data_IF_088308857484
#
_entry.id   IF_088308857484
#
_cell.length_a   1.000
_cell.length_b   1.000
_cell.length_c   1.000
_cell.angle_alpha   90.00
_cell.angle_beta   90.00
_cell.angle_gamma   90.00
#
_symmetry.space_group_name_H-M   'P 1'
#
loop_
_entity.id
_entity.type
_entity.pdbx_description
1 polymer ?
#
# COMPACT_ATOMS: atom_id res chain seq x y z
N UNK A 1 16.89 19.99 -16.13
CA UNK A 1 16.37 20.68 -14.94
C UNK A 1 15.45 19.81 -14.44
N UNK A 2 15.39 20.17 -12.86
CA UNK A 2 15.14 19.76 -11.78
C UNK A 2 13.62 20.00 -11.45
N UNK A 3 12.73 19.13 -11.16
CA UNK A 3 11.19 19.25 -11.26
C UNK A 3 10.71 20.18 -10.06
N UNK A 4 11.75 20.36 -9.05
CA UNK A 4 11.58 21.68 -8.49
C UNK A 4 11.36 22.75 -9.12
N UNK A 5 12.64 22.94 -10.04
CA UNK A 5 12.39 24.43 -11.26
C UNK A 5 11.25 24.15 -11.86
N UNK A 6 10.80 23.12 -13.02
CA UNK A 6 9.88 23.31 -13.64
C UNK A 6 8.46 23.96 -12.91
N UNK A 7 8.24 23.49 -11.33
CA UNK A 7 7.67 23.09 -10.78
C UNK A 7 7.40 25.08 -10.56
N UNK A 8 8.27 25.81 -9.94
CA UNK A 8 8.53 27.57 -9.90
C UNK A 8 8.12 28.09 -11.02
N UNK A 9 9.12 27.17 -12.48
CA UNK A 9 9.50 27.78 -13.46
C UNK A 9 7.19 28.47 -13.91
N UNK A 10 6.82 27.39 -14.04
CA UNK A 10 5.26 27.12 -14.11
C UNK A 10 4.36 28.23 -12.94
N UNK A 11 4.75 29.20 -12.36
CA UNK A 11 4.20 30.19 -11.84
C UNK A 11 4.03 31.12 -12.53
N UNK A 12 5.70 31.47 -13.40
CA UNK A 12 5.77 32.66 -14.08
C UNK A 12 4.87 33.02 -15.02
N UNK A 13 4.29 32.05 -15.58
CA UNK A 13 3.20 32.70 -16.68
C UNK A 13 2.63 31.30 -17.19
N UNK A 14 1.26 31.30 -17.61
CA UNK A 14 0.15 30.33 -18.42
C UNK A 14 0.91 30.00 -19.46
N UNK A 15 1.88 31.05 -20.22
CA UNK A 15 2.43 29.99 -21.70
C UNK A 15 3.55 28.93 -21.16
N UNK A 16 4.42 29.68 -20.27
CA UNK A 16 5.65 29.05 -19.82
C UNK A 16 5.00 27.39 -19.37
N UNK A 17 4.05 27.55 -18.09
CA UNK A 17 3.50 26.55 -17.78
C UNK A 17 3.01 25.48 -18.99
N UNK A 18 2.10 26.15 -20.01
CA UNK A 18 1.74 25.15 -21.45
C UNK A 18 3.45 24.74 -22.33
N UNK A 19 4.58 25.63 -22.08
CA UNK A 19 5.31 24.94 -22.80
C UNK A 19 6.19 23.64 -22.08
N UNK A 20 6.12 24.19 -20.68
CA UNK A 20 6.43 23.22 -19.46
C UNK A 20 5.88 21.64 -19.80
N UNK A 21 4.56 21.84 -19.75
CA UNK A 21 3.66 20.52 -20.28
C UNK A 21 3.81 19.92 -20.79
N UNK A 22 3.89 20.76 -22.54
CA UNK A 22 4.02 20.22 -23.37
C UNK A 22 5.58 19.36 -24.01
N UNK A 23 6.19 20.00 -23.73
CA UNK A 23 7.76 19.70 -23.57
C UNK A 23 8.26 18.47 -22.54
N UNK A 24 7.16 18.60 -21.49
CA UNK A 24 7.80 17.42 -20.31
C UNK A 24 6.88 16.45 -20.76
N UNK A 25 6.06 16.15 -21.50
CA UNK A 25 5.02 15.31 -20.95
C UNK A 25 5.56 13.62 -20.95
N UNK A 26 6.43 13.46 -22.01
CA UNK A 26 7.03 12.38 -21.91
C UNK A 26 7.96 11.55 -20.74
N UNK A 27 8.59 12.50 -20.17
CA UNK A 27 9.20 12.49 -18.88
C UNK A 27 7.79 12.97 -17.59
N UNK A 28 7.04 12.96 -17.86
CA UNK A 28 5.57 13.32 -16.54
C UNK A 28 5.11 11.50 -16.23
N UNK A 29 4.79 11.45 -17.98
CA UNK A 29 4.33 9.98 -17.78
C UNK A 29 4.93 8.94 -16.77
N UNK A 30 6.32 8.84 -16.85
CA UNK A 30 7.50 8.24 -16.08
C UNK A 30 7.32 7.97 -15.08
N UNK A 31 6.98 9.42 -13.50
CA UNK A 31 7.22 9.41 -12.81
C UNK A 31 6.18 9.23 -11.75
N UNK A 32 6.24 9.51 -10.59
CA UNK A 32 5.42 9.09 -9.54
C UNK A 32 6.05 10.53 -8.25
N UNK A 33 4.70 10.63 -8.22
CA UNK A 33 4.38 12.06 -7.18
C UNK A 33 4.36 10.97 -5.80
N UNK A 34 5.16 11.43 -4.92
CA UNK A 34 4.99 11.02 -3.30
C UNK A 34 4.24 12.22 -2.19
N UNK A 35 3.45 12.30 -1.40
CA UNK A 35 3.76 13.13 -0.48
C UNK A 35 4.08 12.03 0.71
N UNK A 36 4.85 12.68 1.36
CA UNK A 36 5.15 12.03 2.42
C UNK A 36 5.55 13.05 3.51
N UNK A 37 5.07 12.19 5.08
CA UNK A 37 5.28 13.16 5.97
C UNK A 37 6.97 12.53 6.98
N UNK A 38 7.07 11.65 6.56
CA UNK A 38 8.32 11.81 7.07
C UNK A 38 8.54 11.20 9.06
N UNK A 39 7.26 11.41 9.24
CA UNK A 39 6.93 11.00 10.59
C UNK A 39 7.06 12.05 11.24
N UNK A 40 6.80 13.25 10.50
CA UNK A 40 6.44 14.79 10.84
C UNK A 40 5.35 15.40 10.39
N UNK A 41 5.06 16.73 11.05
CA UNK A 41 4.26 17.80 10.19
C UNK A 41 5.33 19.01 9.93
N UNK A 42 5.05 19.31 8.42
CA UNK A 42 4.21 19.45 7.55
C UNK A 42 4.93 18.33 6.09
N UNK A 43 4.23 17.83 5.63
CA UNK A 43 4.58 16.83 4.32
C UNK A 43 5.20 17.49 3.58
N UNK A 44 6.09 16.68 3.07
CA UNK A 44 6.89 17.02 2.09
C UNK A 44 6.46 16.15 0.32
N UNK A 45 6.57 17.08 -0.78
CA UNK A 45 6.41 15.79 -2.42
C UNK A 45 7.47 16.03 -3.15
N UNK A 46 7.94 14.76 -3.47
CA UNK A 46 9.16 14.13 -4.24
C UNK A 46 8.35 13.16 -5.24
N UNK A 47 9.45 13.03 -6.08
CA UNK A 47 9.82 11.95 -6.46
C UNK A 47 11.20 10.87 -6.50
N UNK A 48 9.85 9.42 -6.34
CA UNK A 48 10.88 8.52 -5.74
C UNK A 48 11.89 8.22 -6.59
N UNK A 49 13.21 7.84 -5.81
CA UNK A 49 14.63 7.45 -6.33
C UNK A 49 15.13 6.51 -5.82
N UNK A 50 15.95 5.33 -6.12
CA UNK A 50 16.40 4.23 -4.98
C UNK A 50 17.51 4.96 -4.37
N UNK A 51 18.18 6.24 -3.92
CA UNK A 51 19.04 6.58 -3.25
C UNK A 51 18.16 7.89 -2.32
N UNK A 52 18.16 8.79 -2.94
CA UNK A 52 17.47 10.26 -2.49
C UNK A 52 15.74 10.53 -3.20
N UNK A 53 14.79 10.96 -3.15
CA UNK A 53 13.96 11.17 -3.60
C UNK A 53 14.40 12.68 -3.91
N UNK A 54 14.10 13.24 -5.15
CA UNK A 54 13.74 14.61 -6.12
C UNK A 54 12.81 15.34 -5.66
N UNK A 55 13.09 16.00 -4.48
CA UNK A 55 11.98 17.16 -4.02
C UNK A 55 11.30 18.07 -4.63
N UNK A 56 10.07 18.30 -4.48
CA UNK A 56 10.01 18.89 -5.81
C UNK A 56 8.99 20.39 -4.78
N UNK A 57 8.61 19.88 -3.77
CA UNK A 57 7.90 20.63 -2.64
C UNK A 57 8.28 20.63 -1.14
N UNK A 58 8.17 21.59 0.26
CA UNK A 58 8.20 20.91 1.42
C UNK A 58 7.18 21.99 2.05
N UNK A 59 6.46 21.68 2.85
CA UNK A 59 5.88 22.39 3.45
C UNK A 59 6.33 23.12 4.54
N UNK A 60 5.92 24.17 4.94
CA UNK A 60 6.16 24.67 6.69
C UNK A 60 5.24 25.56 7.30
N UNK A 61 4.91 25.24 8.82
CA UNK A 61 3.84 25.62 9.63
C UNK A 61 3.86 27.46 9.41
N UNK A 62 5.46 27.53 9.65
CA UNK A 62 5.76 29.31 9.71
C UNK A 62 6.84 29.63 8.93
N UNK A 63 6.67 30.94 8.25
CA UNK A 63 8.51 31.47 7.49
C UNK A 63 9.11 31.75 8.59
N UNK A 64 10.64 30.92 8.53
CA UNK A 64 11.41 30.86 8.94
C UNK A 64 11.73 32.54 8.90
N UNK A 65 11.82 33.47 10.72
CA UNK A 65 11.75 34.95 10.33
C UNK A 65 13.11 35.88 9.58
N UNK A 66 13.81 35.18 9.20
CA UNK A 66 14.67 35.55 8.27
C UNK A 66 15.49 35.40 6.58
N UNK A 67 13.83 35.04 6.06
CA UNK A 67 13.84 34.59 4.42
C UNK A 67 13.00 36.22 3.59
N UNK A 68 14.21 36.74 3.92
CA UNK A 68 13.70 38.20 2.78
C UNK A 68 12.78 37.89 1.33
N UNK A 69 12.76 36.76 1.17
CA UNK A 69 12.44 36.05 -0.09
C UNK A 69 11.05 34.85 -0.08
N UNK A 70 10.47 35.53 -0.32
CA UNK A 70 8.89 34.69 -0.10
C UNK A 70 7.97 35.62 -1.06
N UNK A 71 7.35 34.94 -2.01
CA UNK A 71 5.97 35.51 -2.81
C UNK A 71 4.96 34.39 -2.73
N UNK A 72 4.08 35.29 -2.67
CA UNK A 72 2.68 34.78 -2.21
C UNK A 72 1.81 34.53 -3.73
N UNK A 73 1.08 33.56 -3.70
CA UNK A 73 0.34 33.16 -4.75
C UNK A 73 -1.37 32.58 -4.28
N UNK A 74 -1.93 33.48 -5.36
CA UNK A 74 -3.54 32.74 -5.04
C UNK A 74 -3.30 30.90 -6.37
N UNK A 75 -3.69 29.94 -5.34
CA UNK A 75 -3.73 28.78 -6.24
C UNK A 75 -5.41 28.04 -5.81
N UNK A 76 -6.40 28.08 -6.79
CA UNK A 76 -7.63 27.81 -6.78
C UNK A 76 -8.69 28.43 -5.61
N UNK A 77 -8.15 29.84 -5.43
CA UNK A 77 -8.61 30.68 -4.00
C UNK A 77 -8.24 30.56 -3.06
N UNK A 78 -7.09 29.83 -3.03
CA UNK A 78 -6.19 29.62 -1.86
C UNK A 78 -5.06 30.60 -1.77
N UNK A 79 -4.83 31.26 -1.08
CA UNK A 79 -3.38 32.18 -0.74
C UNK A 79 -2.44 31.58 -0.27
N UNK A 80 -1.67 31.48 -0.28
CA UNK A 80 -0.32 30.26 -0.29
C UNK A 80 0.91 31.06 -0.50
N UNK A 81 1.70 31.52 0.68
CA UNK A 81 3.02 32.02 0.64
C UNK A 81 4.05 30.70 0.19
N UNK A 82 5.11 31.30 -0.58
CA UNK A 82 5.95 30.42 -0.94
C UNK A 82 7.34 30.73 -0.70
N UNK A 83 8.18 30.43 -0.07
CA UNK A 83 9.34 30.49 -0.28
C UNK A 83 10.69 29.48 -0.81
N UNK A 84 11.83 29.50 -0.75
CA UNK A 84 12.90 28.81 -1.47
C UNK A 84 14.55 28.60 -0.14
N UNK A 85 14.62 27.70 -0.27
CA UNK A 85 15.68 27.15 0.73
C UNK A 85 16.82 26.01 -0.51
N UNK A 86 16.37 24.82 -0.02
CA UNK A 86 16.98 23.76 -1.02
C UNK A 86 16.05 23.27 -2.07
N UNK A 87 14.73 23.45 -1.67
CA UNK A 87 13.54 23.37 -2.74
C UNK A 87 12.66 24.37 -2.49
N UNK A 88 11.35 24.60 -3.16
CA UNK A 88 10.15 25.30 -2.54
C UNK A 88 9.57 24.99 -1.48
N UNK A 89 9.47 25.75 -0.61
CA UNK A 89 8.32 25.87 0.66
C UNK A 89 7.26 26.06 0.43
N UNK A 90 6.21 25.59 0.54
CA UNK A 90 5.21 26.10 0.71
C UNK A 90 4.42 26.37 2.08
N UNK A 91 4.36 27.89 2.92
CA UNK A 91 4.46 28.47 4.68
C UNK A 91 2.36 28.20 4.50
N UNK A 92 2.05 27.80 5.69
CA UNK A 92 0.86 27.63 6.18
C UNK A 92 0.85 25.95 6.52
N UNK A 93 0.42 26.20 7.63
CA UNK A 93 0.11 24.78 8.40
C UNK A 93 -0.76 24.25 7.64
N UNK A 94 -0.28 23.27 6.96
CA UNK A 94 -0.84 22.38 6.69
C UNK A 94 -2.23 22.10 6.27
N UNK A 95 -3.31 23.14 6.55
CA UNK A 95 -4.66 22.94 6.26
C UNK A 95 -5.20 22.03 5.11
N UNK A 96 -6.22 21.58 5.35
CA UNK A 96 -6.83 20.55 4.20
C UNK A 96 -6.76 21.40 2.41
N UNK A 97 -7.31 22.59 2.72
CA UNK A 97 -7.60 23.47 1.68
C UNK A 97 -6.03 23.73 0.85
N UNK A 98 -4.97 23.91 1.31
CA UNK A 98 -3.73 23.95 1.05
C UNK A 98 -3.17 22.80 0.33
N UNK A 99 -3.52 21.90 1.37
CA UNK A 99 -2.98 20.90 -0.08
C UNK A 99 -3.96 20.01 -0.75
N UNK A 100 -5.38 20.66 -1.07
CA UNK A 100 -5.82 20.05 -2.24
C UNK A 100 -5.78 21.21 -2.82
N UNK A 101 -5.24 22.78 -3.05
CA UNK A 101 -4.71 24.00 -4.05
C UNK A 101 -3.57 23.24 -4.38
N UNK A 102 -2.67 23.17 -3.90
CA UNK A 102 -1.08 22.14 -4.57
C UNK A 102 -1.72 21.10 -5.24
N UNK A 103 -2.89 19.77 -5.11
CA UNK A 103 -2.32 19.09 -5.32
C UNK A 103 -3.34 19.18 -7.12
N UNK A 104 -4.68 20.16 -6.88
CA UNK A 104 -5.24 20.08 -7.90
C UNK A 104 -4.13 20.69 -9.18
N UNK A 105 -3.17 21.58 -8.60
CA UNK A 105 -2.16 22.46 -8.95
C UNK A 105 -0.94 21.62 -9.99
N UNK A 106 -0.44 20.14 -9.15
CA UNK A 106 0.00 19.42 -9.59
C UNK A 106 -0.47 18.18 -10.61
N UNK A 107 -2.25 18.19 -10.43
CA UNK A 107 -2.78 17.52 -11.72
C UNK A 107 -2.98 17.67 -12.93
N UNK A 108 -2.91 19.48 -12.80
CA UNK A 108 -2.97 20.44 -14.06
C UNK A 108 -1.57 20.50 -14.85
N UNK A 109 -0.22 20.86 -13.48
CA UNK A 109 0.89 20.59 -14.44
C UNK A 109 1.63 18.94 -14.77
N UNK A 110 1.71 18.48 -13.97
CA UNK A 110 2.28 17.29 -14.25
C UNK A 110 0.99 16.47 -14.81
N UNK A 111 -0.39 16.42 -14.75
CA UNK A 111 -0.86 15.56 -15.71
C UNK A 111 -1.91 14.62 -14.58
N UNK A 112 -2.93 13.95 -14.58
CA UNK A 112 -3.94 13.43 -14.13
C UNK A 112 -3.21 11.72 -14.08
N UNK A 113 -2.15 11.75 -15.27
CA UNK A 113 -2.00 10.49 -15.63
C UNK A 113 -0.99 9.77 -14.86
N UNK A 114 0.02 11.12 -14.25
CA UNK A 114 0.47 10.69 -13.16
C UNK A 114 0.29 9.55 -12.12
N UNK A 115 0.89 8.65 -11.75
CA UNK A 115 0.78 8.35 -10.35
C UNK A 115 0.89 9.11 -9.08
N UNK A 116 -0.22 9.56 -8.14
CA UNK A 116 0.21 10.09 -7.23
C UNK A 116 -0.03 8.93 -5.67
N UNK A 117 0.74 9.01 -4.80
CA UNK A 117 0.77 8.38 -3.73
C UNK A 117 0.58 9.30 -2.57
N UNK A 118 0.54 9.06 -1.46
CA UNK A 118 0.22 9.35 0.05
C UNK A 118 0.99 8.08 1.12
N UNK A 119 2.34 8.82 1.70
CA UNK A 119 2.72 7.65 2.89
C UNK A 119 2.69 8.78 4.22
N UNK A 120 1.91 8.01 5.24
CA UNK A 120 2.33 8.72 6.28
C UNK A 120 2.35 7.68 7.54
N UNK A 121 3.19 8.25 8.67
CA UNK A 121 3.59 7.43 9.70
C UNK A 121 2.88 7.84 11.04
N UNK A 122 3.40 6.76 11.51
CA UNK A 122 3.36 7.68 13.30
C UNK A 122 4.49 8.13 13.95
N UNK A 123 4.23 8.88 14.57
CA UNK A 123 5.19 9.99 15.03
C UNK A 123 5.95 8.84 16.25
N UNK A 124 7.40 8.76 16.46
CA UNK A 124 8.17 8.47 17.52
C UNK A 124 7.67 9.20 18.63
N UNK A 125 7.35 8.86 20.14
CA UNK A 125 6.96 9.36 21.29
C UNK A 125 8.29 10.64 21.26
N UNK A 126 8.21 11.94 21.47
CA UNK A 126 9.05 12.60 21.73
C UNK A 126 8.93 13.82 21.25
N UNK A 127 8.35 14.37 19.90
CA UNK A 127 8.06 15.39 19.63
C UNK A 127 6.42 15.87 19.80
N UNK A 128 6.24 17.33 20.00
CA UNK A 128 4.48 18.02 19.99
C UNK A 128 3.44 17.39 19.56
N UNK A 129 2.58 17.46 20.48
CA UNK A 129 1.24 16.69 19.67
C UNK A 129 0.53 18.06 18.71
N UNK A 130 0.61 17.20 17.27
CA UNK A 130 0.24 17.84 16.87
C UNK A 130 -0.92 17.62 15.54
N UNK A 131 -1.76 17.87 15.00
CA UNK A 131 -2.82 17.38 14.57
C UNK A 131 -2.43 15.82 13.80
N UNK A 132 -3.47 14.84 13.85
CA UNK A 132 -3.48 13.07 13.77
C UNK A 132 -3.85 13.60 11.97
N UNK A 133 -2.87 12.77 11.07
CA UNK A 133 -2.73 12.04 10.20
C UNK A 133 -3.70 13.04 8.80
N UNK A 134 -2.87 13.14 8.02
CA UNK A 134 -2.61 13.89 6.50
C UNK A 134 -4.07 12.66 5.95
N UNK A 135 -5.15 12.95 5.64
CA UNK A 135 -5.94 11.95 4.86
C UNK A 135 -7.21 12.79 4.33
N UNK A 136 -7.18 14.04 4.06
CA UNK A 136 -7.80 14.13 2.87
C UNK A 136 -8.13 14.00 1.87
N UNK A 137 -9.06 13.67 1.19
CA UNK A 137 -9.83 12.52 -0.18
C UNK A 137 -9.04 13.59 -1.42
N UNK A 138 -7.56 13.37 -1.26
CA UNK A 138 -7.05 13.62 -2.89
C UNK A 138 -7.53 12.99 -4.03
N UNK A 139 -7.58 13.51 -5.70
CA UNK A 139 -8.52 13.26 -6.14
C UNK A 139 -7.40 12.44 -7.01
N UNK A 140 -7.52 10.97 -7.39
CA UNK A 140 -6.28 10.63 -8.36
C UNK A 140 -4.72 10.08 -7.90
N UNK A 141 -5.47 10.04 -6.13
CA UNK A 141 -4.18 8.81 -5.30
C UNK A 141 -4.55 7.62 -5.97
N UNK A 142 -3.38 7.02 -6.32
CA UNK A 142 -3.31 5.76 -6.77
C UNK A 142 -2.62 4.32 -5.33
N UNK A 143 -2.41 5.22 -4.55
CA UNK A 143 -1.77 4.20 -3.30
C UNK A 143 -1.17 5.03 -2.22
N UNK A 144 -1.97 4.03 -1.10
CA UNK A 144 -1.41 4.60 -0.01
C UNK A 144 -0.55 3.83 1.16
N UNK A 145 0.15 4.59 1.78
CA UNK A 145 1.33 3.91 2.42
C UNK A 145 0.94 4.20 3.90
N UNK A 146 0.74 3.39 4.96
CA UNK A 146 0.16 3.87 6.44
C UNK A 146 1.19 2.92 7.14
N UNK A 147 1.75 3.84 7.76
CA UNK A 147 2.80 3.22 8.92
C UNK A 147 1.89 3.57 10.70
N UNK A 148 1.11 2.90 11.43
CA UNK A 148 0.42 3.22 12.95
C UNK A 148 1.08 2.42 13.87
N UNK A 149 1.52 3.09 14.97
CA UNK A 149 1.87 2.57 16.13
C UNK A 149 0.84 3.17 17.02
N UNK A 150 -0.36 3.51 16.80
CA UNK A 150 -0.97 4.33 17.80
C UNK A 150 -1.69 3.38 18.44
N UNK A 151 -2.84 4.09 19.48
CA UNK A 151 -3.89 3.18 19.71
C UNK A 151 -5.13 2.74 19.07
N UNK A 152 -6.32 2.23 19.86
CA UNK A 152 -7.62 1.58 18.93
C UNK A 152 -7.99 2.74 18.18
N UNK A 153 -8.19 4.09 19.03
CA UNK A 153 -8.83 5.16 18.72
C UNK A 153 -8.86 5.86 17.31
N UNK A 154 -7.43 5.81 17.04
CA UNK A 154 -6.62 6.43 15.94
C UNK A 154 -6.24 5.16 15.00
N UNK A 155 -6.95 4.09 14.84
CA UNK A 155 -7.44 3.40 13.79
C UNK A 155 -8.57 3.22 13.30
N UNK A 156 -9.46 3.41 14.44
CA UNK A 156 -11.20 3.94 14.23
C UNK A 156 -11.41 4.80 13.29
N UNK A 157 -10.39 5.86 13.58
CA UNK A 157 -10.59 7.65 12.75
C UNK A 157 -9.81 7.48 11.21
N UNK A 158 -8.55 6.56 11.34
CA UNK A 158 -8.01 6.08 9.87
C UNK A 158 -9.41 5.03 8.81
N UNK A 159 -10.26 4.38 9.76
CA UNK A 159 -10.86 3.61 8.90
C UNK A 159 -11.75 4.44 8.54
N UNK A 160 -12.47 5.38 9.01
CA UNK A 160 -13.64 6.21 8.51
C UNK A 160 -13.56 6.84 7.44
N UNK A 161 -12.04 7.49 7.48
CA UNK A 161 -11.24 8.11 6.22
C UNK A 161 -11.30 7.38 5.00
N UNK A 162 -10.56 6.37 5.52
CA UNK A 162 -10.49 5.08 3.92
C UNK A 162 -11.67 4.90 3.57
N UNK A 163 -12.72 4.60 4.50
CA UNK A 163 -13.85 4.17 3.78
C UNK A 163 -14.67 5.23 2.67
N UNK A 164 -14.87 6.75 3.24
CA UNK A 164 -14.65 7.68 3.03
C UNK A 164 -13.75 8.29 1.30
N UNK A 165 -12.87 7.32 1.29
CA UNK A 165 -11.82 7.56 0.10
C UNK A 165 -12.88 6.84 -1.22
N UNK A 166 -11.78 7.39 -2.59
CA UNK A 166 -11.65 6.98 -3.28
C UNK A 166 -11.40 5.00 -3.38
N UNK A 167 -11.36 3.94 -4.24
CA UNK A 167 -10.70 2.84 -4.57
C UNK A 167 -9.38 3.18 -4.79
N UNK A 168 -8.38 2.71 -4.14
CA UNK A 168 -7.22 2.62 -4.19
C UNK A 168 -6.65 1.78 -5.44
N UNK A 169 -6.05 1.66 -5.48
CA UNK A 169 -4.65 0.60 -6.85
C UNK A 169 -4.20 -0.08 -6.05
N UNK A 170 -3.38 0.31 -4.87
CA UNK A 170 -2.43 -0.41 -3.90
C UNK A 170 -2.59 0.52 -2.37
N UNK A 171 -2.96 -0.37 -1.75
CA UNK A 171 -2.82 -0.38 0.12
C UNK A 171 -1.16 -0.92 0.41
N UNK A 172 -0.49 0.07 0.90
CA UNK A 172 0.44 -1.36 2.26
C UNK A 172 0.19 -0.60 3.82
N UNK A 173 -0.21 -1.36 4.95
CA UNK A 173 -0.24 -1.12 6.00
C UNK A 173 0.58 -1.77 7.10
N UNK A 174 1.08 -0.66 7.75
CA UNK A 174 2.17 -1.46 9.03
C UNK A 174 1.23 -0.84 10.36
N UNK A 175 1.07 -2.24 10.76
CA UNK A 175 0.58 -1.74 12.51
C UNK A 175 1.20 -2.29 12.86
N UNK A 176 1.50 -1.75 14.16
CA UNK A 176 2.65 -2.20 15.32
C UNK A 176 1.75 -1.44 16.60
N UNK A 177 0.75 -2.64 17.13
CA UNK A 177 -0.30 -2.06 18.25
C UNK A 177 0.41 -1.93 19.06
N UNK A 178 0.95 -1.85 20.45
CA UNK A 178 1.21 -2.00 21.62
C UNK A 178 0.55 -3.04 22.75
N UNK A 179 -1.04 -2.72 22.41
CA UNK A 179 -2.28 -3.29 23.38
C UNK A 179 -3.59 -2.35 23.07
N UNK A 180 -4.50 -3.60 23.02
CA UNK A 180 -5.88 -2.75 22.54
C UNK A 180 -6.53 -2.85 23.82
N UNK A 181 -7.49 -1.63 23.98
CA UNK A 181 -8.20 -2.00 24.89
C UNK A 181 -9.41 -2.97 24.81
N UNK A 182 -9.94 -3.71 25.41
CA UNK A 182 -11.35 -4.43 25.22
C UNK A 182 -12.43 -3.29 25.14
N UNK A 183 -14.00 -3.52 25.55
CA UNK A 183 -15.18 -3.07 25.59
C UNK A 183 -15.22 -2.43 27.62
N UNK A 184 -14.42 -3.18 27.86
CA UNK A 184 -14.80 -2.73 29.33
C UNK A 184 -13.57 -2.29 30.10
N UNK A 185 -12.41 -1.93 28.71
CA UNK A 185 -11.37 -0.90 29.35
C UNK A 185 -9.94 -1.67 29.82
N UNK A 186 -9.73 -2.94 29.60
CA UNK A 186 -8.97 -4.02 30.11
C UNK A 186 -7.64 -3.79 28.71
N UNK A 187 -6.90 -3.16 29.50
CA UNK A 187 -5.49 -3.64 28.25
C UNK A 187 -5.22 -4.78 27.98
N UNK A 188 -5.77 -5.04 27.72
CA UNK A 188 -5.25 -6.63 26.23
C UNK A 188 -3.80 -6.88 25.90
N UNK A 189 -3.00 -7.42 26.48
CA UNK A 189 -1.41 -7.56 26.71
C UNK A 189 -1.54 -8.23 25.18
N UNK A 190 -0.05 -7.81 24.54
CA UNK A 190 0.64 -8.22 23.25
C UNK A 190 -0.05 -10.33 22.90
N UNK A 191 -0.46 -10.81 23.35
CA UNK A 191 -0.90 -11.94 23.70
C UNK A 191 -2.22 -12.82 23.07
N UNK A 192 -3.24 -11.44 22.97
CA UNK A 192 -4.78 -12.20 22.88
C UNK A 192 -5.74 -10.94 22.04
N UNK A 193 -4.97 -10.75 20.70
CA UNK A 193 -5.99 -9.78 19.69
C UNK A 193 -6.92 -11.12 19.38
N UNK A 194 -8.19 -10.47 20.18
CA UNK A 194 -9.10 -11.28 19.78
C UNK A 194 -10.15 -11.82 18.26
N UNK A 195 -11.40 -12.50 18.59
CA UNK A 195 -12.39 -12.18 17.45
C UNK A 195 -13.06 -11.10 17.41
N UNK A 196 -12.38 -9.93 18.11
CA UNK A 196 -13.22 -8.49 17.95
C UNK A 196 -12.49 -7.81 16.56
N UNK A 197 -11.30 -8.59 16.28
CA UNK A 197 -10.99 -7.67 14.95
C UNK A 197 -11.57 -7.65 13.56
N UNK A 198 -12.14 -9.04 13.52
CA UNK A 198 -13.25 -9.21 12.31
C UNK A 198 -14.12 -7.83 12.73
N UNK A 199 -14.46 -7.86 13.99
CA UNK A 199 -15.63 -5.65 13.39
C UNK A 199 -14.18 -4.60 12.92
N UNK A 200 -12.86 -4.68 12.96
CA UNK A 200 -12.19 -3.43 12.69
C UNK A 200 -12.31 -3.57 11.85
N UNK A 201 -12.61 -4.40 10.49
CA UNK A 201 -13.09 -4.21 9.24
C UNK A 201 -14.72 -4.47 8.92
N UNK A 202 -15.22 -3.75 8.78
CA UNK A 202 -16.54 -3.93 7.78
C UNK A 202 -16.63 -4.73 6.79
N UNK A 203 -17.42 -5.81 5.92
CA UNK A 203 -17.49 -6.13 4.78
C UNK A 203 -17.48 -4.89 3.79
N UNK A 204 -17.91 -4.00 3.91
CA UNK A 204 -18.35 -2.83 2.65
C UNK A 204 -17.10 -2.02 2.96
N UNK A 205 -16.07 -1.47 3.52
CA UNK A 205 -15.32 -1.76 3.36
C UNK A 205 -14.22 -1.65 2.67
N UNK A 206 -13.79 -0.28 1.42
CA UNK A 206 -13.08 -0.37 -0.15
C UNK A 206 -12.13 -1.06 -0.10
N UNK A 207 -11.30 -1.09 1.08
CA UNK A 207 -9.89 -1.48 1.33
C UNK A 207 -9.73 -3.09 0.54
N UNK A 208 -10.82 -3.60 0.20
CA UNK A 208 -11.46 -5.38 -0.05
C UNK A 208 -11.17 -5.11 -1.55
N UNK A 209 -11.83 -3.62 -2.14
CA UNK A 209 -11.83 -3.70 -3.49
C UNK A 209 -10.46 -3.12 -4.46
N UNK A 210 -8.94 -2.94 -3.37
CA UNK A 210 -8.01 -2.99 -3.82
C UNK A 210 -7.48 -3.34 -4.59
N UNK A 211 -6.53 -3.56 -5.89
CA UNK A 211 -5.76 -4.43 -6.62
C UNK A 211 -5.31 -4.92 -6.34
N UNK A 212 -3.91 -4.73 -5.49
CA UNK A 212 -3.11 -5.32 -4.38
C UNK A 212 -3.07 -4.27 -3.05
N UNK A 213 -2.53 -5.54 -2.17
CA UNK A 213 -2.57 -4.91 -0.67
C UNK A 213 -1.17 -5.30 -0.20
N UNK A 214 -0.06 -4.83 0.25
CA UNK A 214 0.81 -5.37 1.34
C UNK A 214 0.18 -4.87 3.21
N UNK A 215 0.33 -5.59 3.71
CA UNK A 215 -0.19 -5.95 5.22
C UNK A 215 1.19 -6.63 6.08
N UNK A 216 1.51 -5.55 7.02
CA UNK A 216 2.18 -5.83 8.30
C UNK A 216 1.69 -5.98 9.80
N UNK A 217 0.84 -7.20 10.11
CA UNK A 217 0.51 -7.30 11.12
C UNK A 217 1.39 -7.86 12.61
N UNK A 218 0.98 -7.27 13.81
CA UNK A 218 1.74 -8.43 14.87
C UNK A 218 0.67 -9.37 14.67
N UNK A 219 -0.51 -9.17 15.53
CA UNK A 219 -1.43 -10.79 15.78
C UNK A 219 -2.50 -10.76 14.92
N UNK A 220 -2.39 -11.59 14.62
CA UNK A 220 -3.84 -12.30 13.76
C UNK A 220 -4.45 -13.36 14.18
N UNK A 221 -5.43 -13.21 14.65
CA UNK A 221 -6.54 -13.83 14.53
C UNK A 221 -7.56 -13.52 13.24
N UNK A 222 -7.68 -14.44 12.43
CA UNK A 222 -7.71 -14.32 10.94
C UNK A 222 -7.16 -12.70 10.53
N UNK A 223 -6.56 -13.11 9.15
CA UNK A 223 -6.17 -11.98 8.06
C UNK A 223 -7.83 -11.66 8.19
N UNK A 224 -8.40 -10.32 8.69
CA UNK A 224 -9.93 -10.14 8.81
C UNK A 224 -9.65 -9.45 6.83
N UNK A 225 -8.77 -8.44 6.56
CA UNK A 225 -8.54 -8.45 5.35
C UNK A 225 -8.40 -9.68 4.34
N UNK A 226 -8.37 -10.36 4.43
CA UNK A 226 -8.15 -11.84 3.24
C UNK A 226 -9.86 -12.15 3.68
N UNK A 227 -10.43 -12.12 4.81
CA UNK A 227 -12.08 -12.90 4.21
C UNK A 227 -12.72 -12.07 3.17
N UNK A 228 -12.63 -10.78 2.55
CA UNK A 228 -13.65 -10.17 1.64
C UNK A 228 -12.47 -9.54 0.44
N UNK A 229 -11.28 -10.14 0.74
CA UNK A 229 -10.58 -9.42 -0.77
C UNK A 229 -10.76 -9.83 -1.62
N UNK A 230 -11.19 -8.81 -3.03
CA UNK A 230 -11.77 -9.01 -4.09
C UNK A 230 -10.07 -9.00 -5.20
N UNK A 231 -9.25 -8.33 -4.50
CA UNK A 231 -8.14 -7.43 -5.39
C UNK A 231 -7.13 -9.06 -6.27
N UNK A 232 -5.94 -8.58 -6.68
CA UNK A 232 -5.45 -9.54 -7.08
C UNK A 232 -4.08 -9.75 -6.79
N UNK A 233 -3.62 -9.06 -5.98
CA UNK A 233 -2.50 -9.76 -5.22
C UNK A 233 -2.16 -9.45 -3.92
N UNK A 234 -1.76 -10.22 -3.16
CA UNK A 234 -1.85 -9.61 -1.30
C UNK A 234 -0.49 -10.52 -0.76
N UNK A 235 0.06 -9.87 -0.24
CA UNK A 235 1.62 -9.57 1.12
C UNK A 235 0.93 -9.74 2.47
N UNK A 236 1.16 -10.76 2.89
CA UNK A 236 1.17 -10.61 4.24
C UNK A 236 2.63 -11.03 5.58
N UNK A 237 1.92 -9.93 6.29
CA UNK A 237 3.51 -10.73 7.17
C UNK A 237 2.63 -10.13 8.38
N UNK A 238 2.90 -11.41 9.67
CA UNK A 238 2.06 -12.06 10.89
C UNK A 238 2.89 -12.13 12.06
N UNK A 239 3.01 -12.33 13.23
CA UNK A 239 3.97 -13.18 14.19
C UNK A 239 2.85 -14.02 14.26
N UNK A 240 2.24 -14.30 14.54
CA UNK A 240 0.79 -15.32 14.99
C UNK A 240 -0.33 -15.52 13.84
N UNK A 241 -0.18 -16.50 13.43
CA UNK A 241 -1.03 -17.23 12.34
C UNK A 241 -1.55 -19.29 12.88
N UNK A 242 -2.38 -19.53 12.45
CA UNK A 242 -2.77 -20.82 12.64
C UNK A 242 -3.12 -21.15 10.62
N UNK A 243 -2.84 -22.58 10.97
CA UNK A 243 -2.85 -23.19 9.77
C UNK A 243 -4.25 -23.53 9.50
N UNK A 244 -5.32 -23.35 9.72
CA UNK A 244 -6.73 -23.36 9.63
C UNK A 244 -7.17 -22.43 8.94
N UNK A 245 -6.71 -20.77 8.65
CA UNK A 245 -7.02 -20.48 8.32
C UNK A 245 -6.54 -19.98 6.80
N UNK A 246 -5.26 -21.39 6.15
CA UNK A 246 -4.98 -21.47 5.13
C UNK A 246 -6.07 -22.49 4.31
N UNK A 247 -6.30 -23.58 5.43
CA UNK A 247 -7.00 -23.96 4.59
C UNK A 247 -8.23 -23.76 4.46
N UNK A 248 -9.24 -23.11 5.10
CA UNK A 248 -10.14 -22.15 4.85
C UNK A 248 -9.82 -21.37 3.62
N UNK A 249 -8.41 -20.96 3.18
CA UNK A 249 -8.43 -19.76 2.58
C UNK A 249 -8.39 -20.18 1.10
N UNK A 250 -7.66 -21.77 1.03
CA UNK A 250 -7.76 -22.73 -0.05
C UNK A 250 -8.81 -23.52 -0.61
N UNK A 251 -9.38 -23.98 0.24
CA UNK A 251 -11.42 -24.45 0.03
C UNK A 251 -12.26 -23.49 -0.82
N UNK A 252 -11.98 -22.36 -0.15
CA UNK A 252 -12.83 -20.97 -0.62
C UNK A 252 -12.16 -20.59 -1.91
N UNK A 253 -11.03 -20.83 -2.51
CA UNK A 253 -10.30 -20.89 -3.85
C UNK A 253 -10.56 -21.94 -4.32
N UNK A 254 -10.51 -22.98 -3.93
CA UNK A 254 -10.83 -24.48 -4.41
C UNK A 254 -12.57 -24.46 -5.03
N UNK A 255 -13.66 -24.38 -3.82
CA UNK A 255 -14.84 -23.93 -4.24
C UNK A 255 -15.30 -23.02 -5.41
N UNK A 256 -14.73 -22.06 -5.76
CA UNK A 256 -14.52 -20.74 -6.15
C UNK A 256 -15.71 -19.91 -5.17
N UNK A 257 -15.99 -19.68 -4.30
CA UNK A 257 -16.55 -18.91 -3.51
C UNK A 257 -15.82 -17.71 -3.63
N UNK A 258 -14.80 -17.63 -3.10
CA UNK A 258 -13.68 -16.45 -3.13
C UNK A 258 -12.60 -16.09 -3.71
N UNK A 259 -12.10 -14.88 -4.19
CA UNK A 259 -10.84 -14.83 -4.53
C UNK A 259 -10.51 -15.06 -5.84
N UNK A 260 -11.62 -14.97 -6.64
CA UNK A 260 -11.64 -15.62 -8.01
C UNK A 260 -10.85 -14.50 -9.30
N UNK A 261 -10.65 -13.13 -8.89
CA UNK A 261 -9.40 -12.48 -9.26
C UNK A 261 -8.19 -12.51 -8.31
N UNK A 262 -7.50 -13.35 -7.33
CA UNK A 262 -6.56 -13.31 -6.99
C UNK A 262 -5.58 -14.24 -8.32
N UNK A 263 -4.54 -13.43 -7.88
CA UNK A 263 -3.52 -13.86 -9.00
C UNK A 263 -1.95 -14.46 -8.22
N UNK A 264 -2.18 -13.74 -6.95
CA UNK A 264 -0.53 -13.98 -5.88
C UNK A 264 -1.36 -13.96 -4.69
N UNK A 265 -0.68 -14.66 -3.87
CA UNK A 265 -0.55 -14.18 -2.27
C UNK A 265 0.65 -15.23 -1.49
N UNK A 266 0.84 -14.19 -0.65
CA UNK A 266 2.55 -14.11 0.08
C UNK A 266 1.57 -13.94 1.14
N UNK A 267 1.89 -15.41 2.49
CA UNK A 267 1.53 -15.26 3.85
C UNK A 267 3.23 -15.56 4.53
N UNK A 268 3.75 -14.38 5.54
CA UNK A 268 5.11 -14.39 6.10
C UNK A 268 4.80 -14.54 7.48
N UNK A 269 5.22 -15.27 8.30
CA UNK A 269 5.64 -15.79 9.76
C UNK A 269 6.90 -14.50 10.13
N UNK A 270 6.80 -13.67 10.77
CA UNK A 270 7.61 -12.85 11.49
C UNK A 270 7.34 -12.78 12.89
N UNK A 271 8.96 -13.60 13.36
CA UNK A 271 9.02 -14.04 14.70
C UNK A 271 8.33 -15.02 14.96
N UNK A 272 8.70 -15.96 16.47
CA UNK A 272 7.93 -17.07 16.87
C UNK A 272 8.99 -18.40 16.56
N UNK A 273 8.57 -19.59 17.89
CA UNK A 273 9.16 -20.77 17.11
C UNK A 273 8.05 -21.47 16.32
N UNK A 274 8.39 -22.54 15.92
CA UNK A 274 7.40 -23.50 15.19
C UNK A 274 7.18 -22.87 13.41
N UNK A 275 7.22 -24.19 12.64
CA UNK A 275 6.95 -24.15 11.95
C UNK A 275 5.27 -24.69 11.73
N UNK A 276 4.17 -23.96 11.64
CA UNK A 276 2.80 -24.63 11.87
C UNK A 276 2.42 -25.47 11.07
N UNK A 277 2.72 -25.74 9.82
CA UNK A 277 2.25 -26.13 8.43
C UNK A 277 2.14 -27.49 7.92
N UNK A 278 2.97 -28.64 8.39
CA UNK A 278 3.10 -29.99 7.90
C UNK A 278 2.26 -30.11 7.73
N UNK A 279 0.88 -30.42 8.07
CA UNK A 279 -0.26 -30.76 7.80
C UNK A 279 -1.61 -29.84 6.54
N UNK A 280 -1.05 -28.21 6.59
CA UNK A 280 -1.88 -28.05 5.50
C UNK A 280 -2.13 -28.63 4.18
N UNK A 281 -1.14 -29.06 3.48
CA UNK A 281 -0.91 -29.40 1.96
C UNK A 281 -1.84 -30.99 1.93
N UNK A 282 -2.11 -31.91 2.89
CA UNK A 282 -2.58 -32.89 3.19
C UNK A 282 -4.07 -32.49 3.26
N UNK A 283 -3.93 -31.22 4.12
CA UNK A 283 -5.87 -31.01 4.58
C UNK A 283 -6.54 -30.32 3.09
N UNK A 284 -5.83 -29.54 2.53
CA UNK A 284 -6.45 -28.78 1.40
C UNK A 284 -6.46 -29.95 -0.01
N UNK A 285 -5.58 -31.46 0.13
CA UNK A 285 -6.12 -32.27 -0.50
C UNK A 285 -5.18 -31.73 -1.97
N UNK A 286 -3.67 -31.20 -1.69
CA UNK A 286 -2.73 -31.15 -2.27
C UNK A 286 -2.52 -31.64 -3.33
N UNK A 287 -2.56 -31.53 -5.12
CA UNK A 287 -2.08 -32.60 -5.90
C UNK A 287 -0.59 -32.08 -6.18
N UNK A 288 -0.14 -33.19 -6.50
CA UNK A 288 1.75 -33.01 -6.61
C UNK A 288 1.77 -33.44 -7.67
N UNK A 289 2.96 -33.05 -8.77
CA UNK A 289 4.14 -32.74 -9.68
C UNK A 289 4.71 -34.26 -9.13
N UNK A 290 5.21 -34.86 -10.78
CA UNK A 290 6.18 -36.07 -10.61
C UNK A 290 7.57 -35.43 -9.85
N UNK A 291 7.83 -35.92 -9.01
CA UNK A 291 9.19 -35.90 -8.33
C UNK A 291 10.92 -35.53 -9.56
N UNK A 292 10.50 -36.22 -10.35
CA UNK A 292 10.95 -36.60 -11.51
C UNK A 292 11.23 -35.40 -12.45
N UNK A 293 9.96 -34.45 -12.66
CA UNK A 293 9.67 -33.30 -13.54
C UNK A 293 10.47 -31.89 -12.56
N UNK A 294 10.61 -30.90 -13.38
CA UNK A 294 10.99 -29.43 -12.73
C UNK A 294 9.59 -28.89 -12.97
N UNK A 295 8.95 -28.15 -11.43
CA UNK A 295 8.06 -27.64 -11.60
C UNK A 295 8.40 -26.05 -12.41
N UNK A 296 7.07 -25.41 -13.11
CA UNK A 296 6.74 -24.40 -13.62
C UNK A 296 7.35 -22.93 -12.09
N UNK A 297 8.05 -21.85 -12.77
CA UNK A 297 7.97 -21.05 -11.84
C UNK A 297 7.05 -20.02 -12.18
N UNK A 298 5.91 -19.52 -10.99
CA UNK A 298 5.09 -18.89 -11.30
C UNK A 298 6.14 -17.67 -11.00
N UNK A 299 5.41 -16.00 -11.46
CA UNK A 299 5.89 -14.78 -11.33
C UNK A 299 5.43 -14.15 -12.12
N UNK A 300 4.86 -12.85 -11.72
CA UNK A 300 3.97 -11.87 -12.29
C UNK A 300 4.50 -10.43 -12.02
N UNK A 301 4.36 -9.57 -12.93
CA UNK A 301 4.44 -8.35 -12.68
C UNK A 301 3.88 -7.72 -11.49
N UNK A 302 4.42 -7.14 -10.35
CA UNK A 302 3.67 -6.31 -8.92
C UNK A 302 2.93 -5.35 -9.38
N UNK A 303 1.53 -5.51 -8.96
CA UNK A 303 1.12 -4.03 -9.60
C UNK A 303 1.47 -2.94 -8.41
N UNK A 304 1.86 -2.44 -7.36
CA UNK A 304 2.67 -1.49 -7.03
C UNK A 304 4.35 -2.17 -6.85
N UNK A 305 4.96 -0.75 -7.09
CA UNK A 305 6.26 -0.57 -7.63
C UNK A 305 6.69 0.36 -6.60
N UNK A 306 7.67 0.10 -5.49
CA UNK A 306 7.62 1.01 -4.15
C UNK A 306 8.83 2.36 -4.63
N UNK A 307 9.58 2.15 -5.79
CA UNK A 307 10.73 3.25 -6.51
C UNK A 307 11.00 2.77 -7.90
N UNK A 308 11.90 3.58 -8.43
CA UNK A 308 12.26 3.26 -9.74
C UNK A 308 13.47 2.72 -9.71
N UNK A 309 13.54 1.91 -10.30
CA UNK A 309 14.39 0.37 -10.12
C UNK A 309 14.38 -0.62 -8.88
N UNK A 310 13.30 -0.56 -8.71
CA UNK A 310 12.45 -1.98 -7.44
C UNK A 310 12.15 -2.78 -8.70
N UNK A 311 12.28 -4.04 -8.04
CA UNK A 311 12.41 -5.37 -8.01
C UNK A 311 10.70 -5.32 -8.97
N UNK A 312 10.70 -5.71 -10.24
CA UNK A 312 9.66 -5.46 -10.77
C UNK A 312 8.69 -6.68 -11.08
N UNK A 313 8.92 -7.88 -10.47
CA UNK A 313 7.88 -8.96 -10.27
C UNK A 313 8.51 -9.65 -9.01
N UNK A 314 6.84 -10.35 -8.70
CA UNK A 314 6.72 -11.17 -7.63
C UNK A 314 8.02 -12.28 -7.36
N UNK A 315 8.14 -12.37 -5.81
CA UNK A 315 9.10 -13.19 -5.89
C UNK A 315 8.00 -14.84 -6.36
N UNK A 316 9.50 -15.47 -6.81
CA UNK A 316 8.79 -16.81 -7.31
C UNK A 316 8.46 -17.31 -6.96
N UNK A 317 7.51 -18.44 -7.40
CA UNK A 317 7.11 -19.57 -6.75
C UNK A 317 7.62 -20.70 -7.87
N UNK A 318 8.41 -21.63 -6.95
CA UNK A 318 8.58 -22.95 -7.32
C UNK A 318 8.11 -24.22 -7.01
N UNK A 319 6.85 -25.06 -7.32
CA UNK A 319 6.20 -25.78 -6.27
C UNK A 319 5.83 -27.10 -6.43
N UNK A 320 6.29 -27.74 -6.39
CA UNK A 320 5.88 -29.12 -6.59
C UNK A 320 3.57 -29.75 -6.33
N UNK A 321 3.43 -29.26 -5.22
CA UNK A 321 2.67 -29.22 -4.67
C UNK A 321 1.61 -28.10 -5.44
N UNK A 322 0.12 -28.74 -5.67
CA UNK A 322 -0.67 -27.45 -6.52
C UNK A 322 -2.36 -27.92 -6.39
N UNK A 323 -3.30 -27.15 -6.46
CA UNK A 323 -4.50 -27.41 -6.76
C UNK A 323 -5.50 -26.79 -7.62
N UNK A 324 -6.48 -27.45 -7.43
CA UNK A 324 -7.45 -26.79 -8.69
C UNK A 324 -8.54 -26.55 -8.14
N UNK A 325 -8.93 -25.51 -8.79
CA UNK A 325 -10.26 -24.54 -8.51
C UNK A 325 -11.82 -25.11 -9.13
N UNK A 326 -12.40 -25.40 -8.77
CA UNK A 326 -13.90 -26.26 -9.23
C UNK A 326 -14.23 -25.79 -10.38
N UNK A 327 -14.48 -24.60 -10.03
CA UNK A 327 -15.98 -23.67 -10.93
C UNK A 327 -15.01 -23.03 -12.27
N UNK A 328 -13.54 -23.20 -12.71
CA UNK A 328 -13.54 -23.07 -13.81
C UNK A 328 -12.10 -23.89 -14.12
N UNK A 329 -11.56 -25.15 -13.41
CA UNK A 329 -10.69 -25.19 -13.41
C UNK A 329 -9.34 -24.94 -13.29
N UNK A 330 -9.02 -23.69 -12.96
CA UNK A 330 -8.11 -23.07 -13.00
C UNK A 330 -6.57 -23.60 -12.16
N UNK A 331 -5.63 -23.78 -12.23
CA UNK A 331 -4.48 -24.06 -11.00
C UNK A 331 -4.16 -22.84 -10.28
N UNK A 332 -3.55 -23.71 -9.15
CA UNK A 332 -2.95 -22.80 -8.31
C UNK A 332 -1.52 -23.31 -7.94
N UNK A 333 -0.49 -23.19 -7.83
CA UNK A 333 0.43 -23.26 -6.68
C UNK A 333 0.55 -23.08 -5.37
N UNK A 334 1.10 -24.23 -4.71
CA UNK A 334 0.75 -23.80 -3.30
C UNK A 334 2.58 -24.23 -2.73
N UNK A 335 3.24 -23.23 -2.35
CA UNK A 335 4.41 -23.60 -1.76
C UNK A 335 4.44 -23.21 0.13
N UNK A 336 4.84 -24.17 0.78
CA UNK A 336 5.31 -23.87 2.14
C UNK A 336 6.60 -23.71 2.53
N UNK A 337 7.22 -22.72 2.67
CA UNK A 337 8.66 -22.78 2.80
C UNK A 337 9.28 -22.12 4.36
N UNK A 338 9.15 -23.09 5.45
CA UNK A 338 9.95 -22.51 6.42
C UNK A 338 8.71 -21.72 6.98
N UNK A 339 8.66 -20.34 6.93
CA UNK A 339 7.99 -19.30 7.73
C UNK A 339 6.48 -18.71 6.59
N UNK A 340 7.22 -18.83 5.58
CA UNK A 340 6.07 -18.53 4.63
C UNK A 340 5.10 -19.39 3.74
N UNK A 341 3.86 -19.35 3.35
CA UNK A 341 3.15 -19.70 2.69
C UNK A 341 2.93 -18.68 1.61
N UNK A 342 3.18 -19.48 -0.03
CA UNK A 342 2.67 -18.75 -0.50
C UNK A 342 1.74 -19.50 -2.01
N UNK A 343 0.79 -18.72 -2.56
CA UNK A 343 -0.20 -19.31 -3.34
C UNK A 343 -0.09 -18.70 -4.79
N UNK A 344 0.25 -19.12 -6.20
CA UNK A 344 0.45 -18.20 -7.13
C UNK A 344 -0.57 -19.32 -8.11
N UNK A 345 -1.94 -18.76 -8.29
CA UNK A 345 -2.60 -18.58 -9.80
C UNK A 345 -2.07 -18.60 -11.17
N UNK A 346 -2.11 -20.01 -11.54
CA UNK A 346 -1.92 -19.91 -13.08
C UNK A 346 -3.30 -19.46 -14.18
N UNK A 347 -3.06 -18.45 -14.98
CA UNK A 347 -4.09 -18.50 -16.09
C UNK A 347 -4.26 -19.80 -16.78
N UNK A 348 -3.96 -20.77 -16.43
CA UNK A 348 -4.39 -22.12 -17.19
C UNK A 348 -5.40 -22.80 -16.45
N UNK A 349 -5.78 -23.80 -17.15
CA UNK A 349 -6.22 -25.42 -16.99
C UNK A 349 -5.37 -26.16 -16.32
N UNK A 350 -5.96 -27.22 -15.41
CA UNK A 350 -4.87 -28.04 -15.02
C UNK A 350 -4.35 -28.76 -16.00
N UNK A 351 -5.01 -29.22 -17.55
CA UNK A 351 -4.34 -29.64 -18.87
C UNK A 351 -3.66 -29.22 -19.15
N UNK A 352 -3.63 -27.72 -19.32
CA UNK A 352 -2.38 -26.51 -19.79
C UNK A 352 -1.34 -26.64 -18.81
N UNK A 353 -2.05 -26.54 -17.69
CA UNK A 353 -0.59 -26.27 -16.45
C UNK A 353 0.34 -27.66 -16.75
N UNK A 354 -0.42 -28.61 -16.63
CA UNK A 354 0.06 -30.11 -16.63
C UNK A 354 1.11 -30.02 -17.78
N UNK A 355 1.13 -29.60 -19.26
CA UNK A 355 1.58 -29.77 -20.27
C UNK A 355 2.95 -28.44 -20.00
N UNK A 356 3.10 -28.05 -18.99
CA UNK A 356 4.04 -27.45 -18.98
C UNK A 356 5.47 -27.89 -18.23
N UNK A 357 5.08 -29.38 -18.61
CA UNK A 357 5.88 -30.00 -17.49
C UNK A 357 6.22 -31.25 -18.23
N UNK A 358 5.98 -30.99 -19.73
CA UNK A 358 6.71 -31.81 -20.57
C UNK A 358 7.84 -30.55 -21.81
#
# INVERSE_FOLDING_TARGET
MEYSNLFLLSFVSENLKKIIESSQITRFKTIKIVYDDFGGDPPCVYIPNRYQGNMILKFADYPVRNLNKCFRLNLNGTMIDFGFFICPLAYGHPSEPVIESIHNYFLDLFGSSVEYRCITRDKLEGFLSRPRWFFTPLQNLSAIIISCNGYKEDMKELWNNLSLSPVFKHIDLSFLCPSVEDQDGLLIPRNEFTSQSEKLFSPECKIYQTESIEISQFLISTPAVLSHFQGKQAIIKCVKFKSSYLIEFVNKWKSGEAFQKLEYLKIQKVGGNGTDFPQVLDKIGAKYIDASKTPPTHTLPKLHIKFHGAKLNTPPIMSYAYVVRESDNRVASVLIQGRKFKFGVWDKTEGEFLRMLE
#
